data_IF_003555135031
#
_entry.id   IF_003555135031
#
_cell.length_a   1.000
_cell.length_b   1.000
_cell.length_c   1.000
_cell.angle_alpha   90.00
_cell.angle_beta   90.00
_cell.angle_gamma   90.00
#
_symmetry.space_group_name_H-M   'P 1'
#
loop_
_entity.id
_entity.type
_entity.pdbx_description
1 polymer ?
#
# COMPACT_ATOMS: atom_id res chain seq x y z
N UNK A 1 10.68 -3.78 4.51
CA UNK A 1 9.59 -3.19 4.78
C UNK A 1 8.21 -4.15 4.69
N UNK A 2 7.28 -4.58 3.98
CA UNK A 2 5.76 -4.84 3.91
C UNK A 2 6.20 -6.35 4.30
N UNK A 3 7.06 -7.33 3.20
CA UNK A 3 7.44 -8.52 3.87
C UNK A 3 7.79 -8.56 5.47
N UNK A 4 9.24 -8.28 5.96
CA UNK A 4 9.48 -8.09 7.22
C UNK A 4 7.32 -7.60 8.55
N UNK A 5 7.20 -6.67 7.96
CA UNK A 5 6.10 -6.24 8.37
C UNK A 5 4.75 -7.59 8.68
N UNK A 6 4.47 -8.19 7.40
CA UNK A 6 3.94 -9.42 7.28
C UNK A 6 4.22 -10.32 8.18
N UNK A 7 5.40 -10.89 8.03
CA UNK A 7 6.17 -11.61 8.96
C UNK A 7 6.42 -11.27 10.60
N UNK A 8 6.52 -9.87 10.84
CA UNK A 8 6.43 -9.74 12.42
C UNK A 8 4.88 -9.78 13.10
N UNK A 9 3.87 -9.42 12.14
CA UNK A 9 2.59 -9.55 12.42
C UNK A 9 1.74 -11.09 12.25
N UNK A 10 2.46 -12.34 11.52
CA UNK A 10 2.21 -13.31 11.51
C UNK A 10 1.00 -13.53 10.55
N UNK A 11 0.54 -12.24 9.61
CA UNK A 11 -0.18 -11.76 8.94
C UNK A 11 -0.45 -11.82 7.32
N UNK A 12 -1.27 -12.04 6.54
CA UNK A 12 -0.57 -12.26 4.70
C UNK A 12 -0.47 -11.11 4.48
N UNK A 13 0.59 -11.08 3.18
CA UNK A 13 1.51 -9.35 2.89
C UNK A 13 0.00 -8.65 2.04
N UNK A 14 -0.80 -9.10 1.65
CA UNK A 14 -1.83 -8.75 1.21
C UNK A 14 -3.10 -8.16 2.31
N UNK A 15 -2.96 -8.34 3.21
CA UNK A 15 -3.23 -7.37 4.40
C UNK A 15 -2.58 -6.35 5.21
N UNK A 16 -1.18 -6.65 4.65
CA UNK A 16 -0.25 -5.04 5.36
C UNK A 16 -0.94 -3.61 4.80
N UNK A 17 -1.05 -2.74 5.81
CA UNK A 17 -1.06 -1.48 5.02
C UNK A 17 0.29 -0.80 5.47
N UNK A 18 0.05 0.05 4.44
CA UNK A 18 1.53 0.90 4.52
C UNK A 18 0.97 2.61 4.18
N UNK A 19 1.72 3.16 4.88
CA UNK A 19 1.52 5.02 4.39
C UNK A 19 3.07 5.50 4.11
N UNK A 20 2.27 6.65 3.20
CA UNK A 20 3.22 7.52 2.21
C UNK A 20 4.77 7.78 3.55
N UNK A 21 4.28 8.12 5.20
CA UNK A 21 5.27 8.32 6.18
C UNK A 21 5.99 6.93 6.20
N UNK A 22 5.83 5.94 6.45
CA UNK A 22 6.13 4.85 6.51
C UNK A 22 7.56 4.32 5.43
N UNK A 23 6.97 4.59 3.95
CA UNK A 23 7.85 4.79 3.06
C UNK A 23 8.74 5.76 2.69
N UNK A 24 8.67 6.85 3.16
CA UNK A 24 9.89 8.03 3.34
C UNK A 24 10.91 7.31 4.48
N UNK A 25 10.51 6.80 5.94
CA UNK A 25 11.19 6.78 6.73
C UNK A 25 12.44 5.32 6.50
N UNK A 26 11.19 4.54 5.69
CA UNK A 26 12.29 3.51 5.22
C UNK A 26 13.89 3.30 3.92
N UNK A 27 12.83 4.19 2.79
CA UNK A 27 13.75 4.70 1.88
C UNK A 27 14.29 5.96 1.65
N UNK A 28 14.02 6.71 3.17
CA UNK A 28 15.02 8.17 2.95
C UNK A 28 14.65 8.76 1.43
N UNK A 29 13.64 8.86 0.89
CA UNK A 29 13.03 9.57 -0.12
C UNK A 29 12.50 10.67 0.27
N UNK A 30 12.40 11.76 -0.57
CA UNK A 30 11.33 12.97 -0.22
C UNK A 30 10.02 12.92 -1.03
N UNK A 31 9.36 13.45 -0.62
CA UNK A 31 7.04 13.64 -0.69
C UNK A 31 6.82 13.69 -1.55
N UNK A 32 8.18 14.44 -2.83
CA UNK A 32 7.92 14.67 -4.58
C UNK A 32 7.80 12.95 -4.69
N UNK A 33 9.34 12.40 -4.56
CA UNK A 33 9.34 11.14 -4.92
C UNK A 33 8.80 9.46 -5.01
N UNK A 34 8.20 10.08 -3.45
CA UNK A 34 7.27 8.63 -2.61
C UNK A 34 5.71 9.06 -3.52
N UNK A 35 5.21 10.62 -3.92
CA UNK A 35 4.42 11.00 -4.28
C UNK A 35 4.12 9.42 -6.36
N UNK A 36 5.17 10.59 -6.34
CA UNK A 36 5.42 10.20 -7.82
C UNK A 36 5.29 8.12 -8.00
N UNK A 37 5.95 7.69 -7.69
CA UNK A 37 6.54 5.98 -7.71
C UNK A 37 4.99 5.66 -6.97
N UNK A 38 4.75 5.89 -5.85
CA UNK A 38 3.02 5.23 -5.55
C UNK A 38 1.97 5.47 -6.55
N UNK A 39 1.98 6.90 -7.09
CA UNK A 39 1.41 7.18 -8.87
C UNK A 39 1.54 5.44 -9.89
N UNK A 40 2.48 5.66 -9.88
CA UNK A 40 3.16 4.70 -10.85
C UNK A 40 2.21 2.93 -10.20
N UNK A 41 2.75 2.97 -9.20
CA UNK A 41 2.30 1.58 -9.02
C UNK A 41 0.72 1.23 -9.03
N UNK A 42 0.55 2.43 -8.65
CA UNK A 42 -1.18 2.64 -8.49
C UNK A 42 -1.82 2.69 -9.91
N UNK A 43 -1.16 3.02 -10.74
CA UNK A 43 -1.45 3.10 -12.51
C UNK A 43 -1.52 1.85 -12.90
N UNK A 44 -0.05 0.39 -12.51
CA UNK A 44 0.17 -0.64 -13.33
C UNK A 44 -0.73 -1.45 -11.53
N UNK A 45 -1.16 -1.58 -11.41
CA UNK A 45 -2.48 -1.97 -10.43
C UNK A 45 -1.65 -2.64 -9.45
N UNK A 46 -0.37 -2.57 -8.89
CA UNK A 46 0.48 -3.55 -7.88
C UNK A 46 0.08 -2.98 -6.70
N UNK A 47 -0.49 -1.87 -6.21
CA UNK A 47 -1.34 -1.56 -4.71
C UNK A 47 -2.83 -0.30 -5.14
N UNK A 48 -3.38 -1.07 -4.13
CA UNK A 48 -4.57 -0.80 -3.53
C UNK A 48 -4.32 0.87 -2.67
N UNK A 49 -5.12 1.82 -2.67
CA UNK A 49 -5.73 2.68 -2.04
C UNK A 49 -6.66 2.79 -1.01
N UNK A 50 -6.24 2.47 0.32
CA UNK A 50 -7.56 2.71 1.23
C UNK A 50 -7.46 3.99 1.69
N UNK A 51 -8.58 5.27 1.80
CA UNK A 51 -8.45 6.14 2.61
C UNK A 51 -9.63 5.58 3.70
N UNK A 52 -9.16 5.82 4.73
CA UNK A 52 -10.07 5.78 6.25
C UNK A 52 -10.72 7.19 6.59
N UNK A 53 -12.09 6.88 6.53
CA UNK A 53 -13.06 8.49 6.72
C UNK A 53 -12.59 8.86 7.83
N UNK A 54 -12.17 8.47 8.82
CA UNK A 54 -11.84 9.44 10.15
C UNK A 54 -10.19 10.02 10.15
N UNK A 55 -10.33 11.00 8.97
CA UNK A 55 -8.57 11.52 8.76
C UNK A 55 -7.76 11.15 7.97
N UNK A 56 -7.49 11.80 6.76
CA UNK A 56 -6.74 12.18 5.49
C UNK A 56 -6.10 11.02 5.51
N UNK A 57 -5.61 10.21 6.05
CA UNK A 57 -4.50 9.07 6.21
C UNK A 57 -4.63 7.99 4.92
N UNK A 58 -3.51 8.39 4.11
CA UNK A 58 -3.40 7.92 2.76
C UNK A 58 -2.64 6.34 3.44
N UNK A 59 -3.70 5.16 3.13
CA UNK A 59 -2.92 4.11 3.24
C UNK A 59 -3.31 3.12 2.42
N UNK A 60 -1.96 2.53 1.43
CA UNK A 60 -1.88 1.48 0.79
C UNK A 60 -1.76 0.29 1.17
N UNK A 61 -1.54 -0.60 0.13
CA UNK A 61 -1.79 -2.11 0.09
C UNK A 61 -1.21 -3.20 -0.70
N UNK A 62 -0.85 -3.98 -0.65
CA UNK A 62 0.00 -4.89 -2.02
C UNK A 62 -1.52 -5.41 -2.59
N UNK A 63 -1.74 -4.91 -3.92
CA UNK A 63 -2.66 -6.08 -4.69
C UNK A 63 -2.40 -7.10 -5.23
N UNK A 64 -0.67 -6.81 -5.48
CA UNK A 64 -0.21 -7.94 -6.83
C UNK A 64 -0.03 -8.98 -5.90
N UNK A 65 0.39 -10.49 -6.21
CA UNK A 65 1.21 -11.14 -5.59
C UNK A 65 1.95 -12.12 -6.54
N UNK A 66 2.19 -11.60 -7.66
CA UNK A 66 3.00 -11.93 -8.44
C UNK A 66 3.06 -12.97 -9.79
N UNK A 67 1.32 -13.65 -9.59
CA UNK A 67 0.79 -14.81 -10.01
C UNK A 67 -0.30 -14.18 -10.82
N UNK A 68 -0.56 -13.23 -11.25
CA UNK A 68 -1.81 -12.86 -12.39
C UNK A 68 -3.23 -12.99 -11.50
N UNK A 69 -3.11 -12.90 -9.97
CA UNK A 69 -4.53 -12.72 -9.04
C UNK A 69 -4.65 -11.22 -8.56
N UNK A 70 -5.71 -10.52 -9.71
CA UNK A 70 -6.01 -9.12 -8.79
C UNK A 70 -7.05 -10.09 -7.99
N UNK A 71 -6.68 -9.56 -6.73
CA UNK A 71 -7.08 -9.35 -5.09
C UNK A 71 -8.48 -8.47 -5.45
N UNK A 72 -9.54 -8.98 -5.49
CA UNK A 72 -10.66 -7.99 -5.92
C UNK A 72 -10.90 -6.76 -4.96
N UNK A 73 -11.59 -5.91 -5.11
CA UNK A 73 -11.35 -4.71 -4.24
C UNK A 73 -12.42 -4.79 -3.65
N UNK A 74 -12.19 -5.21 -2.09
CA UNK A 74 -12.96 -4.95 -1.06
C UNK A 74 -14.16 -3.25 -1.04
N UNK A 75 -14.93 -3.80 -1.32
CA UNK A 75 -15.93 -2.70 -1.38
C UNK A 75 -16.17 -2.14 -0.55
N UNK A 76 -16.20 -0.53 -0.28
CA UNK A 76 -16.30 0.48 0.74
C UNK A 76 -16.86 1.34 -0.28
N UNK A 77 -18.08 1.34 -0.53
CA UNK A 77 -19.36 2.27 -0.26
C UNK A 77 -19.11 3.25 0.33
N UNK A 78 -19.56 4.71 0.30
CA UNK A 78 -20.06 5.64 0.70
C UNK A 78 -19.98 7.21 -0.20
#
# INVERSE_FOLDING_TARGET
>A
MVKEQAEQNNAPIDEIFFTRRMIREYTGWSDWQVRAHIKQLEEMEYIGVRTSSRGKEYSYILTYQGQGRSIKKGVTST
#
